data_IF_893818910383
#
_entry.id   IF_893818910383
#
_cell.length_a   1.000
_cell.length_b   1.000
_cell.length_c   1.000
_cell.angle_alpha   90.00
_cell.angle_beta   90.00
_cell.angle_gamma   90.00
#
_symmetry.space_group_name_H-M   'P 1'
#
loop_
_entity.id
_entity.type
_entity.pdbx_description
1 polymer ?
#
# COMPACT_ATOMS: atom_id res chain seq x y z
N UNK A 1 17.67 -24.35 36.50
CA UNK A 1 18.40 -23.10 35.84
C UNK A 1 18.86 -23.11 34.34
N UNK A 2 18.93 -24.35 34.05
CA UNK A 2 19.54 -24.36 32.63
C UNK A 2 18.30 -24.94 31.69
N UNK A 3 17.15 -25.50 32.06
CA UNK A 3 16.23 -25.60 31.09
C UNK A 3 14.98 -25.25 30.75
N UNK A 4 15.41 -23.71 32.19
CA UNK A 4 14.44 -22.80 31.56
C UNK A 4 14.88 -21.85 30.21
N UNK A 5 16.19 -21.86 30.34
CA UNK A 5 16.95 -21.00 29.68
C UNK A 5 16.77 -21.69 28.01
N UNK A 6 16.70 -22.65 27.82
CA UNK A 6 16.61 -23.37 26.44
C UNK A 6 14.63 -23.24 26.01
N UNK A 7 13.69 -23.45 26.93
CA UNK A 7 12.75 -22.97 26.93
C UNK A 7 12.41 -21.52 26.32
N UNK A 8 12.76 -20.63 27.23
CA UNK A 8 12.94 -18.86 26.70
C UNK A 8 13.47 -19.00 25.15
N UNK A 9 14.66 -19.63 25.05
CA UNK A 9 15.26 -19.38 23.71
C UNK A 9 14.63 -20.46 22.71
N UNK A 10 13.26 -21.15 22.91
CA UNK A 10 12.67 -21.65 21.79
C UNK A 10 11.92 -20.66 21.80
N UNK A 11 11.14 -19.91 22.61
CA UNK A 11 9.70 -19.66 22.34
C UNK A 11 10.22 -18.01 21.56
N UNK A 12 11.51 -17.47 21.64
CA UNK A 12 11.86 -16.14 21.05
C UNK A 12 12.35 -16.78 19.47
N UNK A 13 12.72 -17.91 19.19
CA UNK A 13 12.76 -18.22 17.50
C UNK A 13 11.27 -18.72 17.15
N UNK A 14 10.58 -18.28 17.69
CA UNK A 14 9.13 -18.62 17.21
C UNK A 14 8.26 -17.65 17.35
N UNK A 15 8.39 -16.11 17.72
CA UNK A 15 7.81 -15.02 17.96
C UNK A 15 8.29 -13.96 16.78
N UNK A 16 8.64 -14.60 15.24
CA UNK A 16 9.49 -13.78 14.47
C UNK A 16 7.51 -13.36 13.97
N UNK A 17 7.76 -11.70 13.87
CA UNK A 17 6.46 -11.28 13.64
C UNK A 17 5.96 -11.80 11.77
N UNK A 18 5.21 -12.23 12.02
CA UNK A 18 4.57 -12.53 10.32
C UNK A 18 3.94 -11.68 9.67
N UNK A 19 3.64 -10.09 10.55
CA UNK A 19 2.68 -9.51 9.91
C UNK A 19 3.32 -7.85 9.84
N UNK A 20 4.77 -7.74 9.85
CA UNK A 20 5.57 -6.74 9.46
C UNK A 20 6.50 -6.85 8.05
N UNK A 21 6.11 -7.33 7.29
CA UNK A 21 6.62 -7.44 5.88
C UNK A 21 7.00 -6.13 5.25
N UNK A 22 8.58 -5.93 6.11
CA UNK A 22 9.47 -4.95 5.36
C UNK A 22 9.42 -5.55 4.20
N UNK A 23 10.00 -4.58 2.90
CA UNK A 23 9.98 -5.27 1.54
C UNK A 23 10.63 -6.44 1.19
N UNK A 24 10.66 -7.62 1.46
CA UNK A 24 11.67 -8.18 0.81
C UNK A 24 12.91 -8.07 0.25
N UNK A 25 14.07 -7.78 0.83
CA UNK A 25 15.27 -7.11 0.13
C UNK A 25 15.68 -7.99 -0.95
N UNK A 26 14.90 -8.50 -1.57
CA UNK A 26 15.79 -9.53 -2.89
C UNK A 26 17.01 -9.27 -3.28
N UNK A 27 17.39 -7.87 -3.59
CA UNK A 27 18.74 -7.73 -4.03
C UNK A 27 19.78 -8.13 -2.78
N UNK A 28 19.44 -8.74 -1.55
CA UNK A 28 20.72 -9.50 -0.77
C UNK A 28 20.86 -11.03 -1.09
N UNK A 29 20.11 -11.43 -1.77
CA UNK A 29 19.76 -13.16 -2.28
C UNK A 29 21.10 -13.42 -3.48
N UNK A 30 22.25 -13.95 -2.82
CA UNK A 30 23.51 -14.46 -3.92
C UNK A 30 23.24 -15.24 -4.70
N UNK A 31 22.00 -16.55 -4.60
CA UNK A 31 21.35 -17.54 -5.30
C UNK A 31 20.34 -16.61 -6.41
N UNK A 32 21.17 -17.13 -7.60
CA UNK A 32 20.00 -16.08 -8.56
C UNK A 32 18.71 -17.03 -8.78
N UNK A 33 18.36 -18.19 -8.97
CA UNK A 33 17.11 -18.46 -8.52
C UNK A 33 16.26 -18.28 -7.86
N UNK A 34 16.47 -17.85 -6.34
CA UNK A 34 15.94 -17.39 -5.14
C UNK A 34 16.08 -16.14 -5.07
N UNK A 35 16.83 -15.12 -5.54
CA UNK A 35 16.60 -13.81 -6.10
C UNK A 35 15.02 -13.54 -7.11
N UNK A 36 15.11 -14.35 -8.11
CA UNK A 36 14.48 -14.47 -9.58
C UNK A 36 12.73 -14.89 -8.66
N UNK A 37 12.82 -16.11 -7.54
CA UNK A 37 11.92 -15.98 -7.18
C UNK A 37 11.14 -15.23 -6.10
N UNK A 38 11.89 -14.37 -5.39
CA UNK A 38 11.84 -13.57 -4.80
C UNK A 38 11.33 -12.32 -5.59
N UNK A 39 11.71 -11.98 -6.55
CA UNK A 39 11.34 -10.78 -7.83
C UNK A 39 9.82 -11.19 -7.94
N UNK A 40 9.44 -12.49 -7.95
CA UNK A 40 8.12 -12.94 -8.57
C UNK A 40 7.03 -12.40 -7.48
N UNK A 41 7.40 -13.52 -6.23
CA UNK A 41 6.37 -13.15 -5.59
C UNK A 41 5.97 -11.17 -5.10
N UNK A 42 7.29 -10.49 -4.91
CA UNK A 42 7.57 -9.14 -4.88
C UNK A 42 6.36 -8.27 -6.12
N UNK A 43 6.16 -8.67 -7.12
CA UNK A 43 5.54 -8.32 -8.36
C UNK A 43 4.27 -8.48 -8.14
N UNK A 44 3.99 -10.08 -7.68
CA UNK A 44 2.41 -10.45 -7.64
C UNK A 44 1.70 -9.52 -6.57
N UNK A 45 2.75 -9.31 -5.29
CA UNK A 45 2.50 -8.82 -4.35
C UNK A 45 2.16 -7.31 -4.75
N UNK A 46 2.88 -6.45 -5.48
CA UNK A 46 2.62 -5.46 -5.83
C UNK A 46 1.41 -5.02 -7.05
N UNK A 47 0.97 -5.79 -7.64
CA UNK A 47 -0.25 -6.64 -8.73
C UNK A 47 -1.11 -6.35 -7.54
N UNK A 48 -1.08 -6.98 -6.48
CA UNK A 48 -2.48 -7.29 -5.88
C UNK A 48 -2.90 -5.45 -4.82
N UNK A 49 -1.75 -5.05 -4.64
CA UNK A 49 -1.86 -3.82 -4.24
C UNK A 49 -2.32 -3.04 -5.36
N UNK A 50 -1.87 -2.45 -6.42
CA UNK A 50 -2.42 -1.99 -7.64
C UNK A 50 -4.14 -2.18 -7.68
N UNK A 51 -4.23 -3.26 -7.96
CA UNK A 51 -5.54 -3.87 -8.05
C UNK A 51 -6.73 -3.35 -6.77
N UNK A 52 -6.27 -3.46 -5.41
CA UNK A 52 -6.54 -3.00 -4.52
C UNK A 52 -6.63 -1.66 -4.15
N UNK A 53 -5.92 -0.86 -4.85
CA UNK A 53 -6.00 0.74 -4.74
C UNK A 53 -6.51 0.86 -5.92
N UNK A 54 -7.17 0.61 -7.12
CA UNK A 54 -8.00 0.96 -8.17
C UNK A 54 -9.66 0.39 -7.73
N UNK A 55 -9.60 -0.91 -7.14
CA UNK A 55 -11.28 -0.69 -6.36
C UNK A 55 -11.37 0.44 -5.57
N UNK A 56 -10.47 0.90 -4.91
CA UNK A 56 -10.64 1.84 -3.51
C UNK A 56 -10.77 3.43 -4.43
N UNK A 57 -10.29 3.38 -5.55
CA UNK A 57 -10.33 4.61 -6.62
C UNK A 57 -11.68 4.53 -6.67
N UNK A 58 -12.05 3.42 -7.69
CA UNK A 58 -13.37 3.07 -8.06
C UNK A 58 -14.78 3.27 -6.77
N UNK A 59 -14.54 2.95 -5.99
CA UNK A 59 -15.48 3.46 -4.60
C UNK A 59 -15.42 4.56 -4.16
N UNK A 60 -14.04 5.10 -4.35
CA UNK A 60 -14.10 7.15 -4.52
C UNK A 60 -14.42 7.91 -5.25
N UNK A 61 -15.12 7.20 -6.54
CA UNK A 61 -15.18 7.80 -8.04
C UNK A 61 -16.83 8.49 -7.34
N UNK A 62 -16.85 9.69 -6.82
CA UNK A 62 -18.31 10.04 -6.70
C UNK A 62 -18.83 10.22 -7.88
N UNK A 63 -20.50 9.33 -8.13
CA UNK A 63 -20.82 9.63 -9.84
C UNK A 63 -21.22 11.38 -9.69
N UNK A 64 -20.81 11.64 -11.49
CA UNK A 64 -20.81 12.87 -11.76
C UNK A 64 -21.96 13.69 -11.43
N UNK A 65 -22.31 14.61 -10.23
CA UNK A 65 -23.12 15.54 -9.72
C UNK A 65 -23.31 16.22 -11.10
N UNK A 66 -24.62 16.45 -11.78
CA UNK A 66 -24.97 17.40 -12.53
C UNK A 66 -24.76 18.96 -11.85
N UNK A 67 -23.95 19.77 -12.41
CA UNK A 67 -23.45 21.41 -12.11
C UNK A 67 -25.28 21.78 -11.55
N UNK A 68 -25.50 22.06 -10.83
CA UNK A 68 -26.76 22.77 -10.36
C UNK A 68 -26.45 24.82 -10.76
N UNK A 69 -28.18 24.96 -10.41
CA UNK A 69 -27.82 26.60 -10.73
C UNK A 69 -27.21 27.22 -9.71
N UNK A 70 -27.03 26.92 -8.72
CA UNK A 70 -26.15 27.59 -7.45
C UNK A 70 -24.65 27.07 -7.67
N UNK A 71 -24.40 25.84 -8.47
CA UNK A 71 -22.60 25.88 -8.75
C UNK A 71 -22.01 26.94 -9.35
N UNK A 72 -23.16 27.17 -10.77
CA UNK A 72 -23.35 28.06 -11.96
C UNK A 72 -22.99 29.45 -11.02
N UNK A 73 -23.91 30.09 -10.26
CA UNK A 73 -23.86 31.17 -9.45
C UNK A 73 -22.36 31.33 -8.66
N UNK A 74 -22.29 30.58 -7.97
CA UNK A 74 -20.72 30.28 -7.59
C UNK A 74 -19.91 30.57 -8.67
N UNK A 75 -19.54 30.22 -9.62
CA UNK A 75 -19.05 29.65 -10.32
C UNK A 75 -18.16 31.19 -10.77
N UNK A 76 -19.68 31.73 -11.13
CA UNK A 76 -19.63 33.02 -11.46
C UNK A 76 -19.01 34.09 -10.83
N UNK A 77 -19.37 34.03 -9.17
CA UNK A 77 -18.82 34.85 -7.93
C UNK A 77 -17.20 34.31 -8.01
N UNK A 78 -16.84 33.03 -8.09
CA UNK A 78 -15.19 32.85 -8.22
C UNK A 78 -14.32 33.65 -9.23
N UNK A 79 -15.19 33.70 -10.44
CA UNK A 79 -14.57 34.37 -12.06
C UNK A 79 -13.61 36.24 -11.09
N UNK A 80 -14.46 36.75 -10.97
CA UNK A 80 -14.02 38.28 -10.23
C UNK A 80 -12.90 37.98 -8.94
N UNK A 81 -12.68 36.72 -8.41
CA UNK A 81 -11.41 36.88 -7.84
C UNK A 81 -10.02 36.36 -8.75
N UNK A 82 -9.23 37.30 -8.85
CA UNK A 82 -8.17 36.92 -9.69
C UNK A 82 -7.41 35.44 -9.06
N UNK A 83 -7.90 34.55 -10.09
CA UNK A 83 -6.63 33.48 -9.66
C UNK A 83 -5.18 33.86 -10.37
N UNK A 84 -4.71 34.66 -10.34
CA UNK A 84 -2.93 34.97 -11.16
C UNK A 84 -2.53 34.00 -11.75
N UNK A 85 -3.14 33.60 -12.84
CA UNK A 85 -2.38 32.48 -14.28
C UNK A 85 -1.02 32.86 -14.50
#
# INVERSE_FOLDING_TARGET
MKRAVWILFAVVLTSSPADAASPEQCRFIEARAEREACYQRQEAARAARQKANEVRQAEQQKPYEPMTADDAQLAKSLRSICRGC
#
